data_IF_436952009707
#
_entry.id   IF_436952009707
#
_cell.length_a   1.000
_cell.length_b   1.000
_cell.length_c   1.000
_cell.angle_alpha   90.00
_cell.angle_beta   90.00
_cell.angle_gamma   90.00
#
_symmetry.space_group_name_H-M   'P 1'
#
loop_
_entity.id
_entity.type
_entity.pdbx_description
1 polymer ?
#
# COMPACT_ATOMS: atom_id res chain seq x y z
N UNK A 1 -9.99 -26.20 14.87
CA UNK A 1 -9.12 -25.50 15.45
C UNK A 1 -10.31 -24.26 16.02
N UNK A 2 -10.77 -23.95 17.35
CA UNK A 2 -11.58 -22.93 17.93
C UNK A 2 -11.17 -21.39 17.25
N UNK A 3 -12.16 -20.75 16.55
CA UNK A 3 -11.49 -19.70 15.83
C UNK A 3 -10.92 -18.51 17.08
N UNK A 4 -11.09 -18.98 18.24
CA UNK A 4 -10.53 -17.94 19.54
C UNK A 4 -8.71 -18.28 19.39
N UNK A 5 -8.43 -19.81 18.89
CA UNK A 5 -7.27 -19.92 18.56
C UNK A 5 -6.30 -19.23 17.54
N UNK A 6 -7.32 -18.95 16.15
CA UNK A 6 -6.91 -18.55 14.99
C UNK A 6 -6.23 -17.30 15.94
N UNK A 7 -7.29 -16.15 16.42
CA UNK A 7 -7.53 -14.97 16.45
C UNK A 7 -5.92 -15.09 17.39
N UNK A 8 -5.69 -15.66 18.22
CA UNK A 8 -4.20 -15.65 18.97
C UNK A 8 -3.26 -15.47 18.16
N UNK A 9 -3.22 -16.33 17.54
CA UNK A 9 -2.00 -16.81 16.48
C UNK A 9 -1.77 -15.75 15.40
N UNK A 10 -2.72 -14.77 15.18
CA UNK A 10 -3.04 -13.76 13.98
C UNK A 10 -2.55 -12.89 14.57
N UNK A 11 -1.10 -12.05 14.22
CA UNK A 11 -0.86 -11.10 14.90
C UNK A 11 -0.83 -9.57 13.88
N UNK A 12 -1.58 -9.56 12.76
CA UNK A 12 -1.84 -8.75 11.91
C UNK A 12 -1.37 -8.97 10.53
N UNK A 13 -1.08 -7.70 9.39
CA UNK A 13 -0.59 -8.17 8.25
C UNK A 13 0.83 -8.33 7.93
N UNK A 14 1.42 -9.37 7.91
CA UNK A 14 2.91 -9.17 7.71
C UNK A 14 3.46 -8.52 6.20
N UNK A 15 2.91 -8.71 5.59
CA UNK A 15 3.26 -7.52 4.47
C UNK A 15 2.24 -8.04 3.32
N UNK A 16 2.32 -7.00 2.00
CA UNK A 16 1.21 -6.93 0.98
C UNK A 16 2.09 -7.30 -0.19
N UNK A 17 1.59 -8.15 -1.17
CA UNK A 17 2.15 -8.70 -1.93
C UNK A 17 2.13 -7.81 -3.37
N UNK A 18 2.89 -7.30 -4.06
CA UNK A 18 2.43 -6.47 -5.28
C UNK A 18 3.73 -7.05 -6.50
N UNK A 19 2.62 -8.01 -7.61
CA UNK A 19 3.46 -8.40 -8.29
C UNK A 19 3.54 -7.44 -9.35
N UNK A 20 4.88 -7.59 -10.21
CA UNK A 20 4.82 -6.12 -10.60
C UNK A 20 5.39 -5.98 -12.50
N UNK A 21 5.29 -6.22 -13.84
CA UNK A 21 6.35 -5.82 -14.20
C UNK A 21 6.93 -4.34 -14.47
N UNK A 22 6.76 -3.27 -13.79
CA UNK A 22 7.22 -2.18 -12.96
C UNK A 22 8.11 -1.85 -12.24
N UNK A 23 8.99 -2.52 -11.88
CA UNK A 23 9.84 -3.15 -10.98
C UNK A 23 10.57 -1.99 -10.16
N UNK A 24 10.94 -1.19 -11.14
CA UNK A 24 11.85 -0.09 -10.68
C UNK A 24 11.27 1.42 -10.41
N UNK A 25 10.36 1.08 -11.39
CA UNK A 25 9.13 2.12 -10.88
C UNK A 25 8.19 2.20 -9.60
N UNK A 26 7.94 0.79 -9.41
CA UNK A 26 7.02 0.05 -8.11
C UNK A 26 7.77 0.69 -6.53
N UNK A 27 9.62 0.61 -6.91
CA UNK A 27 10.38 0.59 -5.72
C UNK A 27 10.28 2.11 -5.68
N UNK A 28 10.43 2.89 -6.27
CA UNK A 28 10.89 4.56 -6.77
C UNK A 28 9.83 5.07 -5.69
N UNK A 29 8.51 5.10 -6.19
CA UNK A 29 7.01 5.28 -5.98
C UNK A 29 7.10 5.13 -4.29
N UNK A 30 6.88 3.69 -3.58
CA UNK A 30 6.90 3.57 -2.50
C UNK A 30 8.69 4.34 -1.80
N UNK A 31 9.70 4.40 -2.16
CA UNK A 31 10.65 4.98 -1.07
C UNK A 31 10.20 6.23 -1.75
N UNK A 32 9.94 7.07 -2.34
CA UNK A 32 9.43 8.80 -2.16
C UNK A 32 8.29 8.57 -0.91
N UNK A 33 7.65 7.76 -0.79
CA UNK A 33 6.63 7.97 0.18
C UNK A 33 7.39 7.57 1.89
N UNK A 34 8.87 7.61 1.72
CA UNK A 34 9.13 7.46 2.88
C UNK A 34 9.71 6.09 2.80
N UNK A 35 9.05 4.47 2.61
CA UNK A 35 9.41 3.52 2.73
C UNK A 35 11.12 2.91 2.24
N UNK A 36 11.65 2.27 3.27
CA UNK A 36 12.99 1.83 3.56
C UNK A 36 12.91 0.39 2.67
N UNK A 37 13.89 0.25 1.23
CA UNK A 37 14.41 -1.00 0.89
C UNK A 37 15.18 -1.73 2.28
N UNK A 38 14.37 -3.03 2.76
CA UNK A 38 14.90 -3.83 3.69
C UNK A 38 15.72 -4.98 3.38
N UNK A 39 15.02 -5.65 2.30
CA UNK A 39 16.00 -6.54 1.85
C UNK A 39 15.34 -7.00 0.33
N UNK A 40 16.53 -7.50 -0.60
CA UNK A 40 16.40 -7.52 -1.96
C UNK A 40 16.98 -9.11 -2.39
N UNK A 41 16.25 -9.55 -2.89
CA UNK A 41 16.75 -10.65 -3.67
C UNK A 41 16.34 -11.40 -4.68
N UNK A 42 16.97 -11.68 -5.60
CA UNK A 42 16.84 -12.62 -7.14
C UNK A 42 16.41 -13.87 -6.86
N UNK A 43 15.38 -14.43 -7.13
CA UNK A 43 14.66 -16.01 -6.96
C UNK A 43 14.14 -16.46 -8.49
N UNK A 44 15.03 -17.05 -8.57
CA UNK A 44 14.90 -17.62 -10.31
C UNK A 44 14.60 -17.02 -11.32
N UNK A 45 15.48 -16.02 -11.27
CA UNK A 45 15.73 -15.07 -12.66
C UNK A 45 14.50 -13.98 -12.15
N UNK A 46 13.53 -13.50 -11.23
CA UNK A 46 12.89 -12.42 -10.51
C UNK A 46 13.79 -11.93 -9.39
N UNK A 47 13.50 -10.28 -9.59
CA UNK A 47 13.57 -9.96 -8.40
C UNK A 47 12.81 -9.71 -7.52
N UNK A 48 12.80 -9.42 -6.37
CA UNK A 48 11.72 -9.68 -4.97
C UNK A 48 12.64 -8.45 -3.87
N UNK A 49 12.22 -7.27 -3.67
CA UNK A 49 12.07 -6.20 -2.66
C UNK A 49 10.74 -6.06 -1.58
N UNK A 50 11.89 -6.05 -0.46
CA UNK A 50 10.56 -5.95 0.79
C UNK A 50 11.11 -4.80 1.22
N UNK A 51 9.95 -4.04 1.45
CA UNK A 51 9.94 -2.68 1.51
C UNK A 51 9.78 -2.12 3.18
N UNK A 52 9.66 -1.69 3.96
CA UNK A 52 9.24 -1.01 5.17
C UNK A 52 8.96 0.37 5.11
N UNK A 53 7.76 0.73 5.82
CA UNK A 53 8.00 1.99 6.98
C UNK A 53 7.02 1.64 7.90
N UNK A 54 7.62 1.97 9.33
CA UNK A 54 6.60 2.17 10.20
C UNK A 54 6.59 0.18 10.17
N UNK A 55 5.17 0.08 10.98
CA UNK A 55 4.55 -1.36 10.24
C UNK A 55 4.22 -1.61 9.11
N UNK A 56 4.52 -1.46 8.50
CA UNK A 56 3.91 -1.80 7.05
C UNK A 56 4.79 -2.00 6.08
N UNK A 57 4.97 -3.25 5.63
CA UNK A 57 5.85 -4.22 4.93
C UNK A 57 4.78 -4.52 3.73
N UNK A 58 6.04 -4.26 2.45
CA UNK A 58 5.53 -4.80 0.92
C UNK A 58 6.49 -5.36 0.45
N UNK A 59 5.89 -6.46 -0.49
CA UNK A 59 7.01 -7.38 -0.99
C UNK A 59 6.78 -7.01 -2.42
N UNK A 60 7.64 -6.10 -3.47
CA UNK A 60 7.48 -6.33 -4.49
C UNK A 60 8.18 -7.42 -5.55
N UNK A 61 7.55 -8.18 -6.32
CA UNK A 61 7.98 -8.92 -6.82
C UNK A 61 7.96 -8.77 -8.59
N UNK A 62 9.04 -8.53 -9.17
CA UNK A 62 9.23 -9.01 -10.47
C UNK A 62 8.19 -9.99 -10.94
N UNK A 63 7.18 -9.66 -11.94
CA UNK A 63 6.43 -10.90 -12.83
C UNK A 63 6.69 -10.09 -14.35
N UNK A 64 6.50 -11.52 -14.76
CA UNK A 64 6.50 -11.41 -16.47
C UNK A 64 5.03 -11.00 -16.87
N UNK A 65 3.83 -11.98 -16.38
CA UNK A 65 2.51 -11.09 -16.60
C UNK A 65 2.00 -10.73 -14.89
N UNK A 66 1.38 -9.76 -15.38
CA UNK A 66 0.45 -8.95 -14.55
C UNK A 66 -0.16 -9.66 -14.76
N UNK A 67 -1.15 -10.20 -13.17
CA UNK A 67 -2.42 -10.99 -13.22
C UNK A 67 -3.73 -9.85 -13.75
N UNK A 68 -4.32 -10.19 -14.35
CA UNK A 68 -5.40 -9.87 -14.34
C UNK A 68 -6.22 -8.45 -13.17
N UNK A 69 -6.67 -7.38 -13.39
CA UNK A 69 -7.07 -6.69 -12.48
C UNK A 69 -7.81 -7.50 -11.65
N UNK A 70 -9.05 -7.95 -11.77
CA UNK A 70 -9.08 -9.40 -10.87
C UNK A 70 -7.85 -9.92 -9.85
N UNK A 71 -7.42 -10.26 -10.08
CA UNK A 71 -6.07 -10.97 -9.15
C UNK A 71 -5.16 -10.17 -8.66
N UNK A 72 -5.40 -9.00 -8.32
CA UNK A 72 -4.63 -8.21 -7.69
C UNK A 72 -5.02 -7.69 -6.65
N UNK A 73 -4.16 -7.02 -5.75
CA UNK A 73 -5.07 -6.31 -4.27
C UNK A 73 -5.64 -5.33 -4.79
N UNK A 74 -7.07 -5.13 -5.00
CA UNK A 74 -7.48 -3.88 -5.34
C UNK A 74 -7.02 -2.89 -4.67
N UNK A 75 -6.45 -2.19 -3.50
CA UNK A 75 -5.94 -1.57 -2.64
C UNK A 75 -5.01 -1.43 -1.06
N UNK A 76 -4.10 -0.82 -1.02
CA UNK A 76 -3.68 -1.05 0.30
C UNK A 76 -3.82 0.28 1.02
N UNK A 77 -4.17 0.22 2.46
CA UNK A 77 -4.24 1.35 3.17
C UNK A 77 -3.07 1.14 3.77
N UNK A 78 -2.88 3.01 4.01
CA UNK A 78 -2.29 3.25 5.25
C UNK A 78 -2.81 4.54 6.23
N UNK A 79 -2.58 3.64 7.46
CA UNK A 79 -2.70 4.54 8.04
C UNK A 79 -1.65 6.13 8.19
N UNK A 80 -2.67 7.01 8.10
CA UNK A 80 -1.75 8.44 8.31
C UNK A 80 -2.17 9.53 9.06
N UNK A 81 -1.55 10.39 9.70
CA UNK A 81 -1.70 11.51 10.15
C UNK A 81 -2.38 12.85 8.80
N UNK A 82 -2.69 13.65 9.54
CA UNK A 82 -2.94 15.04 8.39
C UNK A 82 -3.07 14.83 6.92
N UNK A 83 -4.37 13.80 7.01
CA UNK A 83 -4.45 13.96 5.53
C UNK A 83 -4.76 14.51 4.86
N UNK A 84 -5.49 15.94 5.14
CA UNK A 84 -5.30 16.68 4.34
C UNK A 84 -4.29 17.55 3.57
N UNK A 85 -3.33 17.89 4.65
CA UNK A 85 -2.26 18.42 4.11
C UNK A 85 -1.47 17.15 3.20
N UNK A 86 -1.62 15.97 3.59
CA UNK A 86 -0.65 15.13 2.48
C UNK A 86 -1.17 15.61 1.08
N UNK A 87 -2.87 15.54 1.30
CA UNK A 87 -3.76 15.70 -0.07
C UNK A 87 -3.35 16.75 -0.78
N UNK A 88 -2.70 17.66 -0.36
CA UNK A 88 -2.43 19.08 -0.65
C UNK A 88 -0.79 19.04 -0.79
N UNK A 89 0.47 18.69 -0.35
CA UNK A 89 1.45 17.94 -0.84
C UNK A 89 1.51 17.01 -1.87
N UNK A 90 0.71 16.36 -2.40
CA UNK A 90 1.10 15.11 -3.32
C UNK A 90 0.00 15.79 -4.58
N UNK A 91 -0.67 16.39 -4.67
CA UNK A 91 -1.35 17.06 -5.87
C UNK A 91 -0.07 17.24 -6.71
N UNK A 92 -0.14 17.11 -7.99
CA UNK A 92 0.80 17.44 -9.14
C UNK A 92 1.95 16.68 -8.60
N UNK A 93 2.34 15.89 -7.89
CA UNK A 93 3.41 15.06 -7.92
C UNK A 93 3.49 13.61 -7.96
N UNK A 94 1.88 13.11 -7.19
CA UNK A 94 1.40 11.52 -7.54
C UNK A 94 0.39 11.74 -8.52
N UNK A 95 -0.32 10.72 -8.93
CA UNK A 95 -0.82 10.30 -9.48
C UNK A 95 -2.46 9.72 -8.70
N UNK A 96 -3.33 10.83 -8.50
CA UNK A 96 -4.38 10.84 -7.24
C UNK A 96 -5.59 10.12 -8.34
N UNK A 97 -6.06 9.08 -7.72
CA UNK A 97 -7.64 8.97 -8.29
C UNK A 97 -8.43 9.79 -7.67
N UNK A 98 -8.05 10.06 -6.04
CA UNK A 98 -9.43 11.06 -5.18
C UNK A 98 -9.10 12.24 -6.37
N UNK A 99 -10.54 12.71 -6.40
CA UNK A 99 -10.46 14.70 -6.40
C UNK A 99 -10.26 15.45 -5.40
N UNK A 100 -10.67 14.89 -4.17
CA UNK A 100 -10.48 15.52 -2.98
C UNK A 100 -10.67 14.28 -1.58
N UNK A 101 -10.47 14.96 -0.07
CA UNK A 101 -10.14 14.10 0.79
C UNK A 101 -11.45 13.88 0.56
N UNK A 102 -12.11 12.28 1.03
CA UNK A 102 -13.21 11.89 1.41
C UNK A 102 -13.33 11.44 3.04
N UNK A 103 -14.36 11.46 3.25
CA UNK A 103 -14.68 11.40 4.65
C UNK A 103 -16.20 10.10 4.67
N UNK A 104 -15.62 8.86 5.55
CA UNK A 104 -16.65 8.21 5.79
C UNK A 104 -17.33 8.10 7.33
N UNK A 105 -18.43 7.18 7.41
CA UNK A 105 -18.63 7.74 8.80
C UNK A 105 -18.55 6.22 9.27
N UNK A 106 -17.64 5.52 9.17
CA UNK A 106 -16.99 4.22 9.34
C UNK A 106 -15.80 4.29 11.14
N UNK A 107 -16.23 3.33 11.96
CA UNK A 107 -15.54 3.19 13.13
C UNK A 107 -16.67 4.42 13.65
N UNK A 108 -16.10 4.28 15.12
CA UNK A 108 -16.81 5.15 16.12
C UNK A 108 -16.23 6.76 16.31
N UNK A 109 -15.18 7.27 14.98
CA UNK A 109 -14.15 8.21 14.48
C UNK A 109 -14.69 8.83 13.44
N UNK A 110 -15.18 8.39 12.43
CA UNK A 110 -14.69 8.68 11.44
C UNK A 110 -13.59 8.25 10.97
N UNK A 111 -13.48 8.38 9.69
CA UNK A 111 -12.20 8.48 8.74
C UNK A 111 -12.31 9.14 7.37
N UNK A 112 -10.93 9.89 6.97
CA UNK A 112 -11.14 10.47 6.07
C UNK A 112 -9.77 10.33 5.08
N UNK A 113 -9.98 10.39 3.92
CA UNK A 113 -8.86 9.23 3.17
C UNK A 113 -8.94 9.99 1.66
N UNK A 114 -7.71 9.83 0.72
CA UNK A 114 -7.80 9.81 -0.30
C UNK A 114 -6.76 8.98 -1.23
N UNK A 115 -6.72 8.12 -2.45
CA UNK A 115 -6.44 7.52 -3.21
C UNK A 115 -5.35 7.95 -3.90
N UNK A 116 -4.25 7.45 -4.03
CA UNK A 116 -3.28 7.59 -5.06
C UNK A 116 -3.36 6.14 -6.15
N UNK A 117 -2.44 6.21 -7.26
CA UNK A 117 -2.42 4.99 -8.02
C UNK A 117 -0.88 4.66 -8.46
N UNK A 118 -0.60 3.83 -8.34
CA UNK A 118 0.90 3.55 -8.48
C UNK A 118 1.29 2.70 -9.85
N UNK A 119 2.01 2.71 -10.29
CA UNK A 119 2.38 1.78 -12.12
C UNK A 119 1.97 1.05 -12.36
N UNK A 120 1.57 0.23 -11.15
CA UNK A 120 0.48 -1.24 -11.64
C UNK A 120 -0.97 -1.16 -11.45
N UNK A 121 -1.00 0.20 -11.88
CA UNK A 121 -2.92 0.34 -11.50
C UNK A 121 -2.86 0.31 -9.72
N UNK A 122 -2.20 -0.15 -8.83
CA UNK A 122 -2.51 -0.85 -7.92
C UNK A 122 -3.10 0.63 -6.85
N UNK A 123 -3.91 0.56 -6.36
CA UNK A 123 -4.55 1.68 -5.32
C UNK A 123 -4.53 1.92 -3.91
N UNK A 124 -2.95 2.74 -3.35
CA UNK A 124 -2.87 3.20 -2.34
C UNK A 124 -4.02 3.91 -1.77
N UNK A 125 -4.29 3.52 -0.77
CA UNK A 125 -5.10 4.81 0.24
C UNK A 125 -4.58 4.98 1.41
N UNK A 126 -4.36 6.64 1.53
CA UNK A 126 -4.04 7.18 2.52
C UNK A 126 -5.46 7.56 3.62
N UNK A 127 -5.22 6.51 4.75
CA UNK A 127 -6.39 7.18 5.70
C UNK A 127 -5.85 7.21 6.99
N UNK A 128 -6.76 8.35 7.46
CA UNK A 128 -6.20 9.16 8.79
C UNK A 128 -8.02 8.41 9.41
N UNK A 129 -7.78 7.82 10.69
CA UNK A 129 -8.93 8.12 11.61
C UNK A 129 -9.31 9.14 12.42
N UNK A 130 -10.14 9.57 12.30
CA UNK A 130 -10.65 10.85 12.97
C UNK A 130 -10.56 10.33 15.12
N UNK A 131 -9.91 10.91 15.82
CA UNK A 131 -10.28 10.11 17.16
C UNK A 131 -11.11 10.28 17.67
#
# INVERSE_FOLDING_TARGET
>A
MDKYLYKLHIKGIQHIGIPTQKYQETLDLYRSLGFDIINQENYQGHRVAFLRIHNVMLEVCESETTADATDRIDHSALSVEKVDQLFREMQGVYRLRSTEVEQLPYWKSDIRFFKVEGPNHEVIELCEMLA
#
